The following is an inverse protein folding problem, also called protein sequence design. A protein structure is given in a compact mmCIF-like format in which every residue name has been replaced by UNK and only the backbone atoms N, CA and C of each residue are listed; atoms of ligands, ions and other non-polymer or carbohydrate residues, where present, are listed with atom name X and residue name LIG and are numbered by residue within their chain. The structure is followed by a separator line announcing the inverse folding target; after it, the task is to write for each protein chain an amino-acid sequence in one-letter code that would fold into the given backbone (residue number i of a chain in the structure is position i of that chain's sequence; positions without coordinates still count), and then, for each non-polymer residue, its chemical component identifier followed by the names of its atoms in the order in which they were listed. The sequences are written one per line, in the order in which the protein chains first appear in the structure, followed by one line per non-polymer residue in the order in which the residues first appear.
data_IF_200403513595
#
_entry.id   IF_200403513595
#
_cell.length_a   1.000
_cell.length_b   1.000
_cell.length_c   1.000
_cell.angle_alpha   90.00
_cell.angle_beta   90.00
_cell.angle_gamma   90.00
#
_symmetry.space_group_name_H-M   'P 1'
#
loop_
_entity.id
_entity.type
_entity.pdbx_description
1 polymer ?
#
# COMPACT_ATOMS: atom_id res chain seq x y z
N UNK A 1 5.97 -13.34 -4.46
CA UNK A 1 6.81 -12.35 -4.28
C UNK A 1 6.57 -12.66 -2.59
N UNK A 2 5.55 -11.40 -2.47
CA UNK A 2 4.87 -11.67 -1.24
C UNK A 2 4.07 -12.28 -0.58
N UNK A 3 4.39 -13.14 0.19
CA UNK A 3 3.24 -14.37 0.96
C UNK A 3 3.12 -13.95 2.22
N UNK A 4 1.51 -13.78 2.58
CA UNK A 4 0.68 -13.46 4.01
C UNK A 4 0.04 -14.32 4.24
N UNK A 5 0.10 -15.15 5.10
CA UNK A 5 -0.91 -16.72 5.62
C UNK A 5 -1.83 -16.42 6.31
N UNK A 6 -3.07 -16.30 6.74
CA UNK A 6 -4.10 -16.13 8.20
C UNK A 6 -2.75 -15.29 9.14
N UNK A 7 -2.77 -14.09 9.03
CA UNK A 7 -2.42 -13.30 9.63
C UNK A 7 -3.12 -12.44 10.55
N UNK A 8 -2.58 -12.82 11.73
CA UNK A 8 -3.47 -12.20 12.78
C UNK A 8 -2.25 -11.46 14.08
N UNK A 9 -3.19 -10.38 14.21
CA UNK A 9 -2.62 -9.14 15.37
C UNK A 9 -3.14 -8.64 16.14
N UNK A 10 -2.65 -9.38 17.46
CA UNK A 10 -3.37 -8.14 18.72
C UNK A 10 -1.98 -7.65 19.17
N UNK A 11 -2.80 -6.50 19.90
CA UNK A 11 -1.94 -5.58 20.71
C UNK A 11 -2.60 -5.50 22.11
N UNK A 12 -1.56 -6.13 23.42
CA UNK A 12 -1.61 -6.02 24.55
C UNK A 12 -1.75 -7.25 25.24
N UNK A 13 -1.91 -7.72 26.45
CA UNK A 13 -1.59 -8.93 26.79
C UNK A 13 -2.65 -9.80 26.27
N UNK A 14 -2.10 -11.12 26.22
CA UNK A 14 -2.72 -12.42 26.17
C UNK A 14 -4.41 -12.53 26.45
N UNK A 15 -5.56 -12.66 26.02
CA UNK A 15 -7.01 -12.68 26.40
C UNK A 15 -7.42 -11.24 26.39
N UNK A 16 -7.06 -10.43 26.70
CA UNK A 16 -7.67 -8.79 27.17
C UNK A 16 -7.36 -7.44 25.92
N UNK A 17 -6.38 -8.05 24.74
CA UNK A 17 -5.90 -7.09 24.13
C UNK A 17 -6.65 -6.87 22.55
N UNK A 18 -6.23 -6.00 22.15
CA UNK A 18 -7.52 -5.15 20.78
C UNK A 18 -6.60 -6.14 19.73
N UNK A 19 -7.69 -6.76 18.95
CA UNK A 19 -7.62 -7.82 17.41
C UNK A 19 -7.62 -6.34 16.45
N UNK A 20 -5.89 -6.01 16.28
CA UNK A 20 -6.33 -5.25 14.87
C UNK A 20 -6.35 -5.67 13.90
N UNK A 21 -5.52 -7.07 13.33
CA UNK A 21 -5.73 -7.81 12.08
C UNK A 21 -5.99 -9.04 12.72
N UNK A 22 -7.13 -9.69 11.66
CA UNK A 22 -7.31 -11.10 11.84
C UNK A 22 -7.66 -11.94 10.59
N UNK A 23 -7.05 -12.93 10.38
CA UNK A 23 -7.08 -13.84 9.41
C UNK A 23 -6.39 -13.30 7.71
N UNK A 24 -5.63 -12.49 7.76
CA UNK A 24 -5.25 -11.72 6.34
C UNK A 24 -4.74 -12.69 5.99
N UNK A 25 -5.15 -13.17 4.44
CA UNK A 25 -4.21 -14.03 3.68
C UNK A 25 -4.43 -13.25 2.19
N UNK A 26 -3.20 -12.68 2.23
CA UNK A 26 -2.64 -12.05 0.65
C UNK A 26 -1.56 -12.47 -0.15
N UNK A 27 -1.43 -12.56 -1.48
CA UNK A 27 -0.28 -12.95 -2.02
C UNK A 27 0.06 -11.71 -2.97
N UNK A 28 1.28 -10.96 -3.45
CA UNK A 28 1.80 -10.15 -4.38
C UNK A 28 3.14 -10.37 -4.95
N UNK A 29 2.75 -10.50 -6.39
CA UNK A 29 3.39 -10.81 -7.30
C UNK A 29 4.35 -10.03 -7.15
N UNK A 30 5.93 -9.94 -8.31
CA UNK A 30 6.61 -9.42 -8.69
C UNK A 30 6.23 -8.40 -9.44
N UNK A 31 6.89 -7.40 -9.10
CA UNK A 31 6.68 -6.00 -10.09
C UNK A 31 5.20 -5.49 -9.92
N UNK A 32 4.04 -6.04 -9.17
CA UNK A 32 2.54 -5.68 -8.95
C UNK A 32 2.63 -4.79 -8.09
N UNK A 33 1.47 -3.41 -7.82
CA UNK A 33 1.50 -2.81 -7.11
C UNK A 33 0.22 -2.82 -6.50
N UNK A 34 0.37 -3.42 -5.21
CA UNK A 34 -1.21 -4.12 -4.76
C UNK A 34 -1.33 -2.39 -3.69
N UNK A 35 -2.89 -1.99 -3.55
CA UNK A 35 -3.11 -0.76 -2.89
C UNK A 35 -4.02 -1.48 -1.86
N UNK A 36 -4.16 -1.25 -0.70
CA UNK A 36 -4.78 -1.66 0.41
C UNK A 36 -5.61 -0.34 1.08
N UNK A 37 -6.29 -0.12 0.87
CA UNK A 37 -7.86 0.59 1.25
C UNK A 37 -8.69 0.26 2.77
N UNK A 38 -9.99 0.79 3.18
CA UNK A 38 -10.39 0.11 4.17
C UNK A 38 -10.68 1.60 4.89
N UNK A 39 -11.63 1.48 6.27
CA UNK A 39 -11.85 2.55 6.92
C UNK A 39 -10.89 2.61 8.05
N UNK A 40 -11.04 3.93 8.73
CA UNK A 40 -9.82 4.41 9.73
C UNK A 40 -9.70 3.63 11.01
N UNK A 41 -8.58 2.84 11.72
CA UNK A 41 -8.72 1.78 12.47
C UNK A 41 -8.77 0.32 11.89
N UNK A 42 -9.11 0.26 10.92
CA UNK A 42 -9.04 -1.08 10.18
C UNK A 42 -7.71 -2.10 10.54
N UNK A 43 -6.67 -1.43 10.83
CA UNK A 43 -5.19 -2.44 10.97
C UNK A 43 -4.53 -1.85 9.61
N UNK A 44 -4.52 -1.49 8.59
CA UNK A 44 -3.58 -0.98 7.62
C UNK A 44 -2.05 -1.06 7.89
N UNK A 45 -1.85 0.13 8.97
CA UNK A 45 -0.72 0.65 9.37
C UNK A 45 -0.04 -0.88 9.98
N UNK A 46 -0.88 -1.48 10.67
CA UNK A 46 -0.86 -2.80 11.63
C UNK A 46 0.16 -3.58 10.37
N UNK A 47 -0.63 -4.01 9.44
CA UNK A 47 -0.59 -5.05 8.89
C UNK A 47 1.06 -4.90 7.80
N UNK A 48 1.29 -3.61 7.75
CA UNK A 48 2.23 -3.03 6.93
C UNK A 48 3.53 -2.96 7.96
N UNK A 49 3.43 -2.70 9.05
CA UNK A 49 3.97 -3.22 9.88
C UNK A 49 4.91 -4.38 10.78
N UNK A 50 3.56 -5.38 10.31
CA UNK A 50 3.72 -6.34 10.09
C UNK A 50 4.29 -7.53 8.74
N UNK A 51 4.34 -6.54 7.76
CA UNK A 51 5.25 -6.89 6.52
C UNK A 51 6.70 -6.55 6.99
N UNK A 52 6.81 -5.27 7.37
CA UNK A 52 8.28 -4.81 7.56
C UNK A 52 8.78 -5.41 8.74
N UNK A 53 8.30 -6.68 9.03
CA UNK A 53 8.83 -7.04 10.32
C UNK A 53 9.33 -5.95 11.73
N UNK A 54 8.57 -5.42 11.14
CA UNK A 54 8.67 -4.06 13.02
C UNK A 54 7.66 -4.04 14.10
N UNK A 55 7.07 -5.32 13.59
CA UNK A 55 5.93 -5.94 14.61
C UNK A 55 5.52 -7.30 14.55
N UNK A 56 6.18 -7.98 15.45
CA UNK A 56 5.56 -9.46 15.10
C UNK A 56 3.90 -9.89 15.73
N UNK A 57 3.83 -10.97 14.41
CA UNK A 57 2.55 -11.21 14.21
C UNK A 57 1.88 -12.14 15.39
N UNK A 58 0.92 -12.07 16.04
CA UNK A 58 0.17 -12.98 16.79
C UNK A 58 0.31 -14.15 16.31
N UNK A 59 -0.41 -14.70 15.47
CA UNK A 59 -0.62 -15.42 14.40
C UNK A 59 -0.30 -15.26 13.08
N UNK A 60 -0.79 -16.64 12.08
CA UNK A 60 -0.14 -16.73 10.74
C UNK A 60 1.40 -16.65 10.13
N UNK A 61 1.51 -16.06 9.13
CA UNK A 61 3.42 -16.25 8.49
C UNK A 61 3.15 -15.22 7.79
N UNK A 62 4.47 -14.63 7.45
CA UNK A 62 4.89 -13.78 5.89
C UNK A 62 5.76 -14.46 5.40
N UNK A 63 5.98 -14.27 4.31
CA UNK A 63 7.17 -14.68 3.50
C UNK A 63 7.70 -13.51 2.25
N UNK A 64 8.94 -13.50 2.41
CA UNK A 64 9.61 -12.37 1.09
C UNK A 64 10.75 -13.20 0.56
N UNK A 65 10.07 -13.57 -0.97
CA UNK A 65 10.79 -14.46 -2.09
C UNK A 65 10.85 -16.06 -1.03
N UNK A 66 9.90 -16.23 -0.37
CA UNK A 66 10.00 -17.91 0.40
C UNK A 66 10.89 -17.52 1.76
N UNK A 67 11.25 -16.12 2.14
CA UNK A 67 12.16 -16.44 3.32
C UNK A 67 11.15 -15.86 4.39
N UNK A 68 11.47 -16.54 5.34
CA UNK A 68 10.32 -15.93 6.56
C UNK A 68 10.58 -14.47 6.98
N UNK A 69 9.64 -13.80 7.07
CA UNK A 69 9.65 -11.93 7.85
C UNK A 69 9.45 -12.32 9.57
N UNK A 70 10.68 -12.39 9.93
CA UNK A 70 11.11 -12.63 11.56
C UNK A 70 11.47 -11.55 12.13
N UNK A 71 11.97 -10.30 11.37
CA UNK A 71 13.17 -9.17 11.80
C UNK A 71 12.65 -8.52 10.08
N UNK A 72 13.32 -7.50 9.99
CA UNK A 72 13.48 -6.26 9.02
C UNK A 72 14.29 -6.62 7.36
N UNK A 73 12.86 -7.59 6.60
CA UNK A 73 14.02 -7.90 5.55
C UNK A 73 15.00 -7.29 4.91
N UNK A 74 16.48 -7.80 4.36
CA UNK A 74 17.01 -7.30 3.47
C UNK A 74 16.21 -7.18 1.94
N UNK A 75 16.33 -5.52 1.14
CA UNK A 75 16.08 -5.39 0.14
C UNK A 75 14.07 -4.90 0.15
N UNK A 76 13.78 -4.67 1.29
CA UNK A 76 12.61 -3.74 2.10
C UNK A 76 12.97 -2.67 2.25
N UNK A 77 12.10 -1.39 1.50
CA UNK A 77 12.05 -0.69 1.80
C UNK A 77 10.91 0.48 2.62
N UNK A 78 10.35 1.44 3.46
CA UNK A 78 9.53 1.75 3.75
C UNK A 78 9.63 3.20 3.73
N UNK A 79 8.44 3.66 3.51
CA UNK A 79 8.17 5.12 3.34
C UNK A 79 6.77 5.61 4.01
N UNK A 80 6.75 5.91 5.17
CA UNK A 80 6.21 6.35 6.22
C UNK A 80 4.94 7.61 6.17
N UNK A 81 3.94 7.30 6.45
CA UNK A 81 2.93 8.50 6.14
C UNK A 81 3.59 9.93 6.72
N UNK A 82 4.58 10.10 7.95
CA UNK A 82 4.91 11.39 8.50
C UNK A 82 6.42 11.78 7.71
N UNK A 83 6.66 11.89 6.57
CA UNK A 83 7.23 12.03 6.11
C UNK A 83 8.74 13.28 6.76
N UNK A 84 8.02 14.56 7.35
CA UNK A 84 8.91 15.11 7.99
C UNK A 84 9.41 14.79 9.39
N UNK A 85 8.89 14.09 9.80
CA UNK A 85 10.06 13.14 11.23
C UNK A 85 10.67 12.54 10.80
N UNK A 86 10.70 11.47 9.45
CA UNK A 86 11.47 10.55 8.91
C UNK A 86 13.00 11.53 8.57
N UNK A 87 12.83 12.58 8.25
CA UNK A 87 14.04 13.33 7.56
C UNK A 87 14.65 13.83 8.67
N UNK A 88 16.03 13.92 8.92
CA UNK A 88 17.09 14.40 9.99
C UNK A 88 17.17 15.29 9.77
N UNK A 89 16.50 16.00 10.09
CA UNK A 89 16.62 18.05 10.35
C UNK A 89 18.29 18.54 10.23
N UNK A 90 19.07 17.85 10.69
CA UNK A 90 20.75 17.67 10.80
C UNK A 90 21.38 17.51 9.61
N UNK A 91 21.02 16.65 8.62
CA UNK A 91 21.46 15.88 7.66
C UNK A 91 20.83 16.83 6.29
N UNK A 92 22.39 17.06 5.43
CA UNK A 92 21.98 17.61 4.42
C UNK A 92 20.55 16.51 3.35
N UNK A 93 19.97 16.66 2.26
CA UNK A 93 19.46 16.01 1.57
C UNK A 93 19.78 14.55 0.64
N UNK A 94 21.28 14.77 0.53
CA UNK A 94 21.76 13.68 -0.33
C UNK A 94 22.28 13.32 1.15
N UNK A 95 22.52 13.49 2.54
CA UNK A 95 23.02 12.74 3.14
C UNK A 95 21.71 11.93 4.11
N UNK A 96 20.72 12.38 4.36
CA UNK A 96 19.75 11.65 5.08
C UNK A 96 19.44 10.81 3.23
N UNK A 97 19.67 10.64 2.05
CA UNK A 97 18.59 9.68 1.30
C UNK A 97 20.04 8.45 1.20
N UNK A 98 21.72 8.83 1.27
CA UNK A 98 22.56 8.01 1.43
C UNK A 98 22.35 7.03 2.99
N UNK A 99 21.97 7.56 3.95
CA UNK A 99 21.91 7.49 5.55
C UNK A 99 21.60 5.71 5.32
N UNK A 100 20.25 5.10 4.83
CA UNK A 100 20.47 3.41 5.20
C UNK A 100 21.58 2.82 4.34
N UNK A 101 21.98 3.18 3.17
CA UNK A 101 23.13 2.99 2.59
C UNK A 101 24.19 2.86 3.22
N UNK A 102 24.29 3.21 4.57
CA UNK A 102 25.43 3.04 5.75
C UNK A 102 25.50 1.34 6.02
N UNK A 103 24.54 1.25 6.25
CA UNK A 103 24.24 -0.44 6.31
C UNK A 103 24.95 -1.64 5.42
N UNK A 104 24.97 -1.12 4.08
CA UNK A 104 25.40 -2.14 2.79
C UNK A 104 26.78 -2.19 2.70
N UNK A 105 27.75 -2.10 3.49
CA UNK A 105 28.98 -2.27 3.39
C UNK A 105 29.76 -0.79 2.23
N UNK A 106 28.96 -0.49 1.40
CA UNK A 106 29.12 0.60 0.08
C UNK A 106 30.45 1.29 0.52
N UNK A 107 31.20 1.79 0.03
CA UNK A 107 32.29 2.84 0.01
C UNK A 107 31.61 4.44 -0.11
N UNK A 108 31.80 5.03 1.19
CA UNK A 108 31.49 6.91 1.00
C UNK A 108 30.60 7.31 -0.23
N UNK A 109 31.66 7.16 -1.39
CA UNK A 109 31.72 7.61 -2.56
C UNK A 109 30.32 7.45 -3.43
N UNK A 110 30.53 5.76 -3.22
CA UNK A 110 29.44 4.76 -3.87
C UNK A 110 27.74 5.14 -3.26
N UNK A 111 27.77 5.71 -2.15
CA UNK A 111 26.43 5.95 -1.12
C UNK A 111 26.14 7.43 -1.70
N UNK A 112 27.09 8.36 -2.27
CA UNK A 112 26.86 9.67 -2.32
C UNK A 112 26.25 9.38 -4.05
N UNK A 113 26.83 8.57 -5.21
CA UNK A 113 26.44 8.36 -5.88
C UNK A 113 24.98 8.09 -6.58
N UNK A 114 25.12 6.91 -5.06
CA UNK A 114 23.35 6.45 -5.23
C UNK A 114 22.45 7.40 -5.06
N UNK A 115 22.60 8.14 -3.81
CA UNK A 115 21.90 8.86 -3.35
C UNK A 115 21.46 9.86 -4.13
N UNK A 116 22.60 10.96 -4.89
CA UNK A 116 22.16 11.85 -6.15
C UNK A 116 21.57 11.20 -7.36
N UNK A 117 21.70 9.82 -7.63
CA UNK A 117 20.81 9.05 -8.50
C UNK A 117 19.26 8.54 -8.08
N UNK A 118 19.19 9.03 -6.84
CA UNK A 118 17.96 8.24 -6.44
C UNK A 118 16.91 10.00 -6.26
N UNK A 119 17.65 11.05 -6.03
CA UNK A 119 17.25 12.53 -6.29
C UNK A 119 16.90 12.78 -7.31
N UNK A 120 17.75 12.51 -8.53
CA UNK A 120 17.23 12.74 -10.09
C UNK A 120 16.00 11.74 -10.42
N UNK A 121 15.98 10.96 -10.12
CA UNK A 121 14.80 9.91 -10.18
C UNK A 121 13.50 10.49 -10.03
N UNK A 122 13.71 10.96 -8.57
CA UNK A 122 12.31 12.01 -8.12
C UNK A 122 12.63 13.43 -8.56
N UNK A 123 13.09 13.83 -9.41
CA UNK A 123 12.94 15.37 -9.97
C UNK A 123 13.55 16.16 -8.77
N UNK A 124 14.75 16.00 -8.19
CA UNK A 124 15.27 16.62 -7.18
C UNK A 124 17.10 16.85 -7.41
N UNK A 125 17.58 17.29 -8.66
CA UNK A 125 18.69 16.62 -8.65
C UNK A 125 19.79 17.89 -7.90
N UNK A 126 19.84 19.19 -7.89
CA UNK A 126 19.67 20.35 -7.42
C UNK A 126 19.55 20.46 -6.19
N UNK A 127 18.75 19.81 -5.49
CA UNK A 127 18.67 19.80 -4.05
C UNK A 127 19.78 19.09 -3.21
N UNK A 128 20.68 17.94 -3.32
CA UNK A 128 21.50 17.16 -2.62
C UNK A 128 22.23 18.10 -1.46
N UNK A 129 22.28 19.31 -1.62
CA UNK A 129 23.46 20.16 -0.48
C UNK A 129 22.11 20.85 0.56
N UNK A 130 20.61 20.83 0.26
CA UNK A 130 20.02 21.75 1.05
C UNK A 130 19.98 20.56 2.33
N UNK A 131 18.91 21.43 3.31
CA UNK A 131 18.41 20.46 4.20
C UNK A 131 16.89 20.59 4.42
N UNK A 132 16.37 19.58 4.84
CA UNK A 132 14.76 19.21 5.42
C UNK A 132 14.10 20.46 5.15
N UNK A 133 14.15 21.69 6.15
CA UNK A 133 13.44 22.93 6.54
C UNK A 133 13.43 23.96 5.58
N UNK A 134 14.57 23.43 4.39
CA UNK A 134 14.60 23.91 3.18
C UNK A 134 13.61 24.12 1.86
N UNK A 135 13.12 22.84 2.19
CA UNK A 135 11.84 22.31 0.87
C UNK A 135 10.41 22.26 1.41
N UNK A 136 9.92 22.56 0.30
CA UNK A 136 8.44 22.15 0.43
C UNK A 136 7.86 20.77 0.99
N UNK A 137 6.97 20.89 1.25
CA UNK A 137 6.13 19.11 1.81
C UNK A 137 6.55 18.31 0.83
N UNK A 138 5.76 18.69 -0.63
CA UNK A 138 5.81 17.61 -1.73
C UNK A 138 7.36 17.62 -2.05
N UNK A 139 8.12 18.35 -1.89
CA UNK A 139 9.81 18.03 -1.78
C UNK A 139 10.38 17.08 -1.00
N UNK A 140 9.88 17.41 0.71
CA UNK A 140 10.44 16.46 1.77
C UNK A 140 9.63 15.16 1.55
N UNK A 141 8.73 15.20 0.37
CA UNK A 141 7.86 13.66 0.22
C UNK A 141 8.78 12.79 -0.51
N UNK A 142 9.24 13.14 -1.54
CA UNK A 142 9.90 13.23 -3.28
C UNK A 142 11.69 12.98 -2.14
N UNK A 143 12.41 13.62 -1.24
CA UNK A 143 13.37 12.93 -1.10
C UNK A 143 12.73 11.89 0.56
N UNK A 144 11.71 11.48 0.67
CA UNK A 144 11.52 9.90 1.20
C UNK A 144 11.78 9.19 0.84
N UNK A 145 10.58 9.03 -0.78
CA UNK A 145 10.96 8.26 -1.79
C UNK A 145 11.80 7.96 -2.22
N UNK A 146 13.14 8.57 -2.75
CA UNK A 146 14.20 8.93 -2.86
C UNK A 146 15.16 8.11 -2.09
N UNK A 147 15.43 8.38 -0.65
CA UNK A 147 15.63 7.63 0.18
C UNK A 147 15.30 5.96 0.23
N UNK A 148 13.87 5.89 -0.06
CA UNK A 148 13.62 4.31 -0.01
C UNK A 148 14.35 3.69 -1.55
N UNK A 149 14.19 4.68 -2.60
CA UNK A 149 14.82 3.79 -3.64
C UNK A 149 16.23 4.09 -4.19
N UNK A 150 16.98 4.69 -3.01
CA UNK A 150 18.58 4.50 -2.98
C UNK A 150 19.08 2.76 -2.63
N UNK A 151 18.45 2.82 -1.91
CA UNK A 151 18.53 0.96 -1.52
C UNK A 151 18.12 -0.16 -2.35
N UNK A 152 17.75 0.42 -3.92
CA UNK A 152 17.27 -0.54 -4.61
C UNK A 152 16.64 -1.48 -4.10
N UNK A 153 15.03 -1.33 -3.60
CA UNK A 153 13.97 -2.51 -2.51
C UNK A 153 13.98 -3.12 -3.46
N UNK A 154 13.57 -4.68 -3.00
CA UNK A 154 12.55 -5.29 -3.82
C UNK A 154 11.57 -5.47 -3.68
N UNK A 155 11.02 -4.73 -2.33
CA UNK A 155 9.61 -4.41 -2.05
C UNK A 155 9.31 -3.28 -1.51
N UNK A 156 9.00 -1.96 -2.06
CA UNK A 156 8.71 -1.03 -1.51
C UNK A 156 7.20 -1.36 -0.63
N UNK A 157 7.35 -0.93 0.55
CA UNK A 157 6.09 -0.34 1.43
C UNK A 157 6.02 1.22 1.47
N UNK A 158 4.44 1.38 1.51
CA UNK A 158 4.28 2.97 1.35
C UNK A 158 2.45 3.26 2.49
N UNK A 159 2.99 4.03 3.59
CA UNK A 159 1.91 4.02 4.52
C UNK A 159 1.38 5.11 4.46
N UNK A 160 0.28 5.59 3.44
CA UNK A 160 -0.64 6.67 3.16
C UNK A 160 0.54 7.56 2.64
N UNK A 161 1.33 7.37 1.03
CA UNK A 161 2.51 8.59 1.33
C UNK A 161 1.88 10.07 0.64
N UNK A 162 0.57 9.89 0.16
CA UNK A 162 -0.02 11.11 -0.36
C UNK A 162 -0.55 11.94 0.35
N UNK A 163 -0.88 11.92 1.60
CA UNK A 163 -1.88 12.43 2.34
C UNK A 163 -1.70 13.67 2.79
N UNK A 164 -0.62 13.95 2.75
CA UNK A 164 -0.22 15.38 3.70
C UNK A 164 0.47 16.33 2.43
N UNK A 165 -0.28 16.47 1.01
CA UNK A 165 0.53 17.00 0.18
C UNK A 165 -0.93 17.43 -0.41
N UNK A 166 -1.09 18.96 -1.46
CA UNK A 166 -1.87 19.43 -1.81
C UNK A 166 -1.84 18.41 -2.64
N UNK A 167 -3.30 18.55 -3.67
CA UNK A 167 -3.93 17.77 -4.86
C UNK A 167 -3.22 17.52 -6.02
N UNK A 168 -2.45 18.70 -6.61
CA UNK A 168 -1.32 19.09 -7.79
C UNK A 168 -0.05 17.92 -7.31
N UNK A 169 0.52 18.12 -6.44
CA UNK A 169 1.45 17.63 -5.74
C UNK A 169 1.41 16.17 -5.58
N UNK A 170 0.23 15.56 -4.65
CA UNK A 170 -0.24 14.35 -4.95
C UNK A 170 -0.27 13.67 -6.74
N UNK A 171 -0.75 14.22 -7.72
CA UNK A 171 -0.95 13.87 -8.64
C UNK A 171 0.53 13.81 -9.54
N UNK A 172 1.18 14.29 -9.38
CA UNK A 172 2.76 14.30 -9.54
C UNK A 172 3.75 12.95 -9.18
N UNK A 173 3.25 13.22 -7.65
CA UNK A 173 3.24 11.85 -7.27
C UNK A 173 3.15 10.50 -7.19
N UNK A 174 2.14 10.66 -7.92
CA UNK A 174 1.20 9.42 -8.15
C UNK A 174 1.90 8.74 -9.43
N UNK A 175 1.86 9.73 -10.21
CA UNK A 175 2.52 9.49 -11.46
C UNK A 175 4.11 9.36 -11.57
N UNK A 176 4.94 9.89 -11.03
CA UNK A 176 6.29 9.59 -10.34
C UNK A 176 6.61 8.22 -9.70
N UNK A 177 5.62 7.93 -8.89
CA UNK A 177 5.26 6.76 -8.29
C UNK A 177 5.22 5.32 -9.42
N UNK A 178 4.08 5.61 -10.57
CA UNK A 178 3.89 4.85 -11.66
C UNK A 178 5.50 4.78 -12.69
N UNK A 179 6.10 6.05 -12.97
CA UNK A 179 6.81 6.36 -13.47
C UNK A 179 8.36 5.37 -13.38
N UNK A 180 8.74 4.94 -11.65
CA UNK A 180 9.91 4.29 -11.40
C UNK A 180 9.59 2.93 -11.33
N UNK A 181 8.24 2.76 -10.72
CA UNK A 181 7.55 1.23 -10.86
C UNK A 181 8.05 0.54 -11.98
N UNK A 182 7.61 1.26 -13.14
CA UNK A 182 7.88 0.88 -14.62
C UNK A 182 9.06 0.58 -14.69
N UNK A 183 9.91 1.57 -14.66
CA UNK A 183 11.48 1.55 -14.45
C UNK A 183 12.07 0.67 -14.45
N UNK A 184 12.12 0.41 -13.22
CA UNK A 184 12.71 -0.83 -11.77
C UNK A 184 11.96 -2.28 -11.58
N UNK A 185 10.80 -2.22 -12.11
CA UNK A 185 9.78 -3.53 -12.30
C UNK A 185 9.78 -3.82 -10.58
N UNK A 186 9.31 -2.85 -9.64
CA UNK A 186 9.43 -2.67 -8.38
C UNK A 186 8.20 -2.95 -8.41
N UNK A 187 8.42 -4.21 -6.85
CA UNK A 187 7.07 -4.11 -6.70
C UNK A 187 6.56 -3.47 -5.13
N UNK A 188 5.06 -3.11 -5.12
CA UNK A 188 4.75 -2.19 -4.47
C UNK A 188 3.19 -2.34 -3.40
N UNK A 189 3.38 -2.84 -2.05
CA UNK A 189 2.51 -2.42 -1.28
C UNK A 189 2.13 -1.02 -0.81
N UNK A 190 1.22 -0.52 -1.44
CA UNK A 190 0.66 0.68 -0.69
C UNK A 190 -0.82 0.38 0.32
N UNK A 191 -0.63 1.22 0.97
CA UNK A 191 -1.59 1.45 1.95
C UNK A 191 -2.19 3.10 2.26
N UNK A 192 -3.63 3.17 1.77
CA UNK A 192 -4.33 4.44 1.88
C UNK A 192 -5.27 4.52 1.98
N UNK A 193 -6.19 5.62 2.20
CA UNK A 193 -7.52 5.68 2.81
C UNK A 193 -8.27 6.60 1.02
N UNK A 194 -7.29 7.09 0.27
CA UNK A 194 -8.09 7.39 -0.60
C UNK A 194 -8.34 6.32 -1.98
N UNK A 195 -9.51 6.50 -1.76
CA UNK A 195 -9.72 5.26 -3.17
C UNK A 195 -9.65 5.98 -4.52
N UNK A 196 -9.69 7.00 -4.76
CA UNK A 196 -9.11 7.63 -6.38
C UNK A 196 -7.36 7.00 -6.39
N UNK A 197 -6.94 7.67 -6.04
CA UNK A 197 -5.90 6.78 -5.10
C UNK A 197 -5.76 5.64 -5.82
N UNK A 198 -5.74 4.59 -4.69
CA UNK A 198 -6.20 3.09 -4.74
C UNK A 198 -6.18 3.01 -6.06
N UNK A 199 -7.27 3.07 -7.12
CA UNK A 199 -7.32 2.36 -8.15
C UNK A 199 -6.64 3.20 -9.21
N UNK A 200 -6.25 4.53 -9.39
CA UNK A 200 -5.19 5.02 -10.21
C UNK A 200 -3.68 4.52 -10.28
N UNK A 201 -3.54 4.03 -9.19
CA UNK A 201 -2.14 3.78 -8.60
C UNK A 201 -1.91 2.45 -9.33
N UNK A 202 -2.59 1.53 -8.21
CA UNK A 202 -2.92 0.30 -7.97
C UNK A 202 -3.04 -0.96 -9.67
N UNK A 203 -2.78 -2.06 -9.73
CA UNK A 203 -2.73 -3.43 -10.28
C UNK A 203 -3.77 -3.84 -9.78
N UNK A 204 -4.21 -3.89 -8.34
CA UNK A 204 -5.21 -4.73 -7.54
C UNK A 204 -5.28 -3.32 -6.56
N UNK A 205 -6.82 -3.70 -5.57
CA UNK A 205 -7.33 -3.11 -4.73
C UNK A 205 -7.65 -4.04 -4.02
N UNK A 206 -7.29 -3.93 -2.52
CA UNK A 206 -7.38 -4.85 -1.61
C UNK A 206 -8.39 -3.77 -0.09
N UNK A 207 -9.68 -4.17 -0.28
CA UNK A 207 -10.60 -3.62 0.65
C UNK A 207 -10.44 -4.51 1.77
N UNK A 208 -10.24 -4.02 3.14
CA UNK A 208 -10.17 -4.26 4.92
C UNK A 208 -11.73 -3.96 5.39
N UNK A 209 -12.12 -4.92 6.12
CA UNK A 209 -13.26 -5.14 6.68
C UNK A 209 -13.11 -3.77 7.76
N UNK A 210 -14.20 -3.22 8.51
CA UNK A 210 -13.79 -2.26 9.68
C UNK A 210 -13.29 -3.11 10.56
N UNK A 211 -12.23 -2.67 11.93
CA UNK A 211 -11.67 -3.98 12.98
C UNK A 211 -12.71 -4.45 12.94
N UNK A 212 -11.91 -5.96 13.62
CA UNK A 212 -10.55 -6.29 13.24
C UNK A 212 -10.63 -6.37 11.66
N UNK A 213 -9.64 -5.99 11.20
CA UNK A 213 -9.14 -6.34 9.19
C UNK A 213 -8.79 -7.23 9.35
N UNK A 214 -10.14 -7.61 8.31
CA UNK A 214 -9.67 -9.08 7.18
C UNK A 214 -9.83 -8.50 5.79
N UNK A 215 -9.69 -9.50 4.80
CA UNK A 215 -9.90 -9.11 3.29
C UNK A 215 -11.56 -9.66 3.13
N UNK A 216 -11.99 -8.26 2.84
CA UNK A 216 -13.20 -8.25 2.48
C UNK A 216 -13.29 -8.42 0.80
N UNK A 217 -12.84 -8.14 0.19
CA UNK A 217 -12.34 -7.91 -1.38
C UNK A 217 -11.10 -7.90 -1.93
N UNK A 218 -10.39 -8.75 -2.92
CA UNK A 218 -9.26 -8.53 -3.63
C UNK A 218 -9.85 -7.97 -4.83
N UNK A 219 -9.79 -6.71 -5.78
CA UNK A 219 -10.13 -6.29 -7.19
C UNK A 219 -9.16 -5.62 -7.75
N UNK A 220 -9.21 -6.58 -8.98
CA UNK A 220 -8.03 -6.44 -10.24
C UNK A 220 -8.22 -5.21 -11.18
N UNK A 221 -7.32 -4.07 -11.14
CA UNK A 221 -7.53 -2.94 -11.77
C UNK A 221 -7.11 -3.22 -13.23
N UNK A 222 -7.84 -3.34 -14.03
CA UNK A 222 -7.49 -3.71 -15.58
C UNK A 222 -7.72 -1.77 -16.56
N UNK A 223 -7.06 -1.15 -15.93
CA UNK A 223 -6.72 0.21 -16.62
C UNK A 223 -5.69 -0.02 -17.61
N UNK A 224 -5.76 0.87 -18.82
CA UNK A 224 -4.76 0.76 -19.73
C UNK A 224 -3.36 1.46 -19.02
N UNK A 225 -2.37 1.15 -19.54
CA UNK A 225 -1.14 2.00 -19.29
C UNK A 225 -0.49 2.45 -20.79
N UNK A 226 0.09 3.87 -20.84
CA UNK A 226 0.56 4.57 -19.05
C UNK A 226 -1.05 5.22 -19.18
N UNK A 227 -0.83 5.28 -17.62
CA UNK A 227 -1.78 6.20 -17.30
C UNK A 227 -1.81 7.68 -17.16
N UNK A 228 -3.14 8.76 -17.31
CA UNK A 228 -3.03 10.02 -17.10
C UNK A 228 -3.92 10.45 -16.04
N UNK A 229 -3.29 11.17 -15.12
CA UNK A 229 -4.32 11.82 -14.20
C UNK A 229 -5.73 12.24 -14.67
N UNK A 230 -5.96 12.92 -16.51
CA UNK A 230 -7.49 13.26 -16.77
C UNK A 230 -8.16 12.04 -17.16
N UNK A 231 -7.10 11.63 -18.30
CA UNK A 231 -7.74 10.66 -19.56
C UNK A 231 -8.29 9.33 -18.61
N UNK A 232 -7.39 8.56 -18.14
CA UNK A 232 -7.43 7.17 -16.92
C UNK A 232 -8.75 8.07 -16.13
N UNK A 233 -8.37 8.63 -15.71
CA UNK A 233 -10.08 8.98 -14.36
C UNK A 233 -11.46 9.15 -15.26
N UNK A 234 -11.38 9.87 -16.45
CA UNK A 234 -12.59 9.95 -17.28
C UNK A 234 -13.18 8.37 -18.07
N UNK A 235 -12.24 7.24 -17.85
CA UNK A 235 -12.78 6.07 -18.18
C UNK A 235 -13.93 5.39 -17.04
N UNK A 236 -14.77 4.91 -18.12
CA UNK A 236 -15.94 3.91 -17.87
C UNK A 236 -15.50 2.96 -16.52
N UNK A 237 -14.49 2.46 -16.87
CA UNK A 237 -13.40 1.44 -15.73
C UNK A 237 -12.98 1.89 -14.92
N UNK A 238 -12.44 2.80 -14.62
CA UNK A 238 -12.22 3.49 -13.85
C UNK A 238 -13.46 4.18 -12.45
N UNK A 239 -14.54 4.53 -13.07
CA UNK A 239 -15.53 5.14 -12.44
C UNK A 239 -15.96 4.17 -11.85
N UNK A 240 -16.01 3.06 -12.52
CA UNK A 240 -17.30 1.73 -12.30
C UNK A 240 -16.55 1.34 -10.52
N UNK A 241 -14.73 1.06 -10.82
CA UNK A 241 -14.20 0.08 -10.40
C UNK A 241 -13.95 1.21 -8.69
N UNK A 242 -13.52 2.83 -8.77
CA UNK A 242 -13.70 3.59 -8.07
C UNK A 242 -15.19 4.05 -7.17
N UNK A 243 -16.43 3.68 -7.82
CA UNK A 243 -17.62 2.99 -7.50
C UNK A 243 -17.75 2.28 -6.65
N UNK A 244 -17.51 0.76 -6.82
CA UNK A 244 -17.36 -0.19 -5.84
C UNK A 244 -16.48 -0.33 -4.79
N UNK A 245 -15.27 0.46 -5.42
CA UNK A 245 -14.28 -0.13 -3.76
C UNK A 245 -15.17 0.51 -2.64
N UNK A 246 -15.59 2.16 -3.17
CA UNK A 246 -16.40 2.89 -2.53
C UNK A 246 -17.63 2.64 -1.71
N UNK A 247 -18.60 1.61 -2.08
CA UNK A 247 -19.23 0.62 -1.43
C UNK A 247 -18.97 -0.16 -0.39
N UNK A 248 -17.85 -1.06 -0.98
CA UNK A 248 -17.28 -1.42 -0.41
C UNK A 248 -16.63 -1.35 1.25
N UNK A 249 -15.79 -0.43 1.36
CA UNK A 249 -15.39 0.70 1.94
C UNK A 249 -16.16 1.42 3.11
N UNK A 250 -17.19 1.39 2.41
CA UNK A 250 -18.92 2.03 3.64
C UNK A 250 -19.43 0.84 3.83
N UNK A 251 -19.43 -0.09 3.96
CA UNK A 251 -19.72 -1.56 3.96
C UNK A 251 -21.64 -1.62 3.41
N UNK A 252 -21.81 -0.79 2.07
CA UNK A 252 -23.02 -1.07 1.70
C UNK A 252 -22.96 -2.26 0.32
N UNK A 253 -24.08 -3.00 0.09
CA UNK A 253 -23.72 -4.10 -1.01
C UNK A 253 -23.60 -3.82 -2.10
N UNK A 254 -22.54 -4.17 -2.59
CA UNK A 254 -22.49 -4.70 -4.52
C UNK A 254 -23.90 -4.40 -4.99
N UNK A 255 -24.15 -3.84 -6.36
CA UNK A 255 -25.08 -4.64 -7.18
C UNK A 255 -25.22 -5.80 -7.52
N UNK A 256 -24.42 -6.75 -7.87
CA UNK A 256 -23.88 -8.36 -7.56
C UNK A 256 -24.31 -8.74 -6.36
N UNK A 257 -24.55 -8.14 -5.18
CA UNK A 257 -24.92 -8.90 -4.20
C UNK A 257 -26.10 -8.57 -3.83
N UNK A 258 -26.78 -7.05 -4.50
CA UNK A 258 -28.13 -6.42 -5.01
C UNK A 258 -29.25 -7.39 -5.64
N UNK A 259 -28.35 -7.87 -6.77
CA UNK A 259 -28.95 -8.75 -7.79
C UNK A 259 -29.36 -10.33 -7.46
N UNK A 260 -28.53 -10.97 -6.75
CA UNK A 260 -28.58 -12.54 -5.87
C UNK A 260 -29.40 -12.09 -4.92
N UNK A 261 -29.03 -11.01 -3.73
CA UNK A 261 -30.51 -11.26 -2.72
C UNK A 261 -32.03 -11.24 -3.30
N UNK A 262 -32.44 -10.14 -4.55
CA UNK A 262 -33.20 -10.06 -5.21
C UNK A 262 -33.68 -11.47 -6.04
N UNK A 263 -32.69 -12.07 -6.47
CA UNK A 263 -33.19 -13.81 -7.32
C UNK A 263 -33.50 -14.75 -6.04
N UNK A 264 -32.90 -14.31 -5.00
CA UNK A 264 -33.20 -15.54 -3.75
C UNK A 264 -34.54 -14.97 -2.91
N UNK A 265 -34.74 -13.57 -3.28
CA UNK A 265 -36.12 -13.28 -2.62
C UNK A 265 -37.56 -13.69 -3.28
N UNK A 266 -36.71 -13.85 -4.89
CA UNK A 266 -37.82 -14.00 -6.02
C UNK A 266 -38.32 -15.24 -6.15
N UNK A 267 -37.40 -16.48 -5.50
CA UNK A 267 -37.76 -18.13 -5.69
C UNK A 267 -38.71 -18.47 -4.54
N UNK A 268 -39.84 -18.50 -4.67
CA UNK A 268 -41.48 -18.96 -4.12
C UNK A 268 -40.65 -20.31 -3.32
N UNK A 269 -40.95 -20.64 -2.05
CA UNK A 269 -41.03 -21.50 -1.64
C UNK A 269 -41.60 -22.97 -2.51
N UNK A 270 -40.76 -23.72 -2.45
CA UNK A 270 -41.62 -25.25 -2.70
C UNK A 270 -42.09 -26.16 -1.26
N UNK A 271 -43.06 -25.49 -0.74
CA UNK A 271 -43.47 -26.24 0.24
C UNK A 271 -44.03 -27.66 -0.46
N UNK A 272 -43.01 -28.37 0.47
CA UNK A 272 -43.16 -30.00 0.63
C UNK A 272 -44.95 -30.06 0.98
N UNK A 273 -45.53 -30.63 -0.22
CA UNK A 273 -46.70 -30.95 0.05
C UNK A 273 -47.05 -32.66 0.53
N UNK A 274 -46.71 -32.63 1.82
CA UNK A 274 -46.60 -34.32 2.14
C UNK A 274 -47.83 -34.72 2.74
N UNK A 275 -48.61 -34.94 2.50
CA UNK A 275 -50.23 -35.14 2.82
C UNK A 275 -50.10 -36.83 3.39
N UNK A 276 -50.69 -36.60 4.82
CA UNK A 276 -50.71 -38.24 5.09
C UNK A 276 -51.61 -38.68 4.45
N UNK A 277 -51.17 -40.07 3.85
CA UNK A 277 -52.26 -40.77 3.41
C UNK A 277 -52.96 -42.17 4.71
N UNK A 278 -54.01 -42.66 4.43
CA UNK A 278 -54.51 -43.20 5.83
C UNK A 278 -54.36 -44.71 5.94
#
# INVERSE_FOLDING_TARGET
MLEITGLTHRYGPAGGGHLAIDQVTLEVAGGELVSIVGPSGCGKSTLLRCVAGLVRPSGGAITLRGVPVDRVPDGLAVVFQDYSRSLLPWLSVRDNVALPLRRTGRPRLQRREAALAALATVGLPDTAGKYPWQLSGGMQQRVAIARALACDPVLLLMDEPFGSVDAQTREDLEDLLLAVRRERDMTILLVTHDIDESVYVGDRVVVLTPGPGRVLADLRVDLPAPRDQITTRELPAFVHLRAEVGRLVRGQPTPAAEAAHEEQAAQPGQAANSGPGG
#
